data_IF_777148038590
#
_entry.id   IF_777148038590
#
_cell.length_a   1.000
_cell.length_b   1.000
_cell.length_c   1.000
_cell.angle_alpha   90.00
_cell.angle_beta   90.00
_cell.angle_gamma   90.00
#
_symmetry.space_group_name_H-M   'P 1'
#
loop_
_entity.id
_entity.type
_entity.pdbx_description
1 polymer ?
#
# COMPACT_ATOMS: atom_id res chain seq x y z
N UNK A 1 10.98 18.81 0.97
CA UNK A 1 11.96 17.47 1.02
C UNK A 1 10.31 16.61 1.83
N UNK A 2 10.35 16.59 2.98
CA UNK A 2 9.70 15.29 3.53
C UNK A 2 8.37 15.20 3.06
N UNK A 3 7.25 16.46 2.86
CA UNK A 3 6.51 16.64 2.56
C UNK A 3 6.27 15.63 1.15
N UNK A 4 6.93 16.58 0.10
CA UNK A 4 7.40 15.72 -1.30
C UNK A 4 7.14 14.33 -1.18
N UNK A 5 8.32 13.55 -0.18
CA UNK A 5 8.26 12.07 -0.12
C UNK A 5 6.80 11.27 0.29
N UNK A 6 6.09 12.27 1.09
CA UNK A 6 5.41 11.67 1.64
C UNK A 6 4.14 11.59 0.30
N UNK A 7 4.08 12.90 -0.51
CA UNK A 7 3.06 12.95 -1.47
C UNK A 7 3.18 11.99 -2.32
N UNK A 8 4.71 11.70 -2.83
CA UNK A 8 4.98 10.92 -3.76
C UNK A 8 4.76 9.34 -3.58
N UNK A 9 4.71 8.66 -2.34
CA UNK A 9 4.30 7.43 -1.63
C UNK A 9 2.55 7.55 -1.78
N UNK A 10 2.06 8.09 -1.25
CA UNK A 10 0.61 8.37 -1.11
C UNK A 10 0.06 7.93 -2.18
N UNK A 11 0.02 9.58 -3.57
CA UNK A 11 0.38 9.02 -5.05
C UNK A 11 0.34 7.45 -5.25
N UNK A 12 1.32 7.36 -5.11
CA UNK A 12 2.26 6.18 -5.49
C UNK A 12 1.43 4.57 -5.34
N UNK A 13 0.98 4.97 -4.12
CA UNK A 13 -0.06 3.74 -3.86
C UNK A 13 -1.38 3.95 -4.13
N UNK A 14 -1.74 5.11 -4.03
CA UNK A 14 -3.18 5.26 -4.46
C UNK A 14 -3.42 4.79 -6.08
N UNK A 15 -2.47 4.93 -7.21
CA UNK A 15 -2.46 5.01 -8.17
C UNK A 15 -2.70 3.32 -8.55
N UNK A 16 -1.58 2.55 -7.76
CA UNK A 16 -1.27 1.11 -7.57
C UNK A 16 -2.13 0.20 -7.33
N UNK A 17 -3.39 1.20 -6.50
CA UNK A 17 -4.75 0.69 -5.87
C UNK A 17 -5.96 0.75 -6.89
N UNK A 18 -5.47 1.80 -8.22
CA UNK A 18 -6.70 2.05 -9.47
C UNK A 18 -6.28 1.12 -10.17
N UNK A 19 -4.95 0.83 -10.49
CA UNK A 19 -4.67 -0.10 -11.87
C UNK A 19 -4.68 -0.94 -11.15
N UNK A 20 -4.95 -1.75 -9.90
CA UNK A 20 -4.75 -2.92 -9.42
C UNK A 20 -6.78 -3.15 -9.82
N UNK A 21 -7.47 -1.95 -9.70
CA UNK A 21 -9.12 -2.26 -9.86
C UNK A 21 -9.47 -2.54 -11.60
N UNK A 22 -8.70 -1.78 -11.99
CA UNK A 22 -8.99 -1.38 -13.12
C UNK A 22 -8.30 -3.04 -13.71
N UNK A 23 -7.18 -3.72 -13.37
CA UNK A 23 -6.51 -4.89 -13.82
C UNK A 23 -7.59 -6.17 -13.36
N UNK A 24 -8.45 -5.83 -12.45
CA UNK A 24 -9.33 -7.01 -12.16
C UNK A 24 -10.64 -6.42 -13.39
N UNK A 25 -11.14 -5.35 -13.41
CA UNK A 25 -11.68 -5.34 -14.28
C UNK A 25 -11.77 -5.91 -15.98
N UNK A 26 -10.35 -5.57 -16.16
CA UNK A 26 -9.62 -6.15 -17.55
C UNK A 26 -9.99 -7.84 -17.88
N UNK A 27 -9.55 -8.48 -16.52
CA UNK A 27 -9.47 -9.81 -16.48
C UNK A 27 -10.55 -10.12 -16.49
N UNK A 28 -12.07 -9.38 -16.08
CA UNK A 28 -13.47 -9.52 -16.16
C UNK A 28 -13.46 -9.63 -17.85
N UNK A 29 -13.24 -8.94 -18.55
CA UNK A 29 -13.37 -8.65 -19.87
C UNK A 29 -12.51 -9.40 -21.12
N UNK A 30 -11.86 -10.96 -20.23
CA UNK A 30 -11.03 -11.63 -20.79
C UNK A 30 -9.71 -10.72 -21.48
N UNK A 31 -9.03 -9.85 -21.23
CA UNK A 31 -8.77 -8.73 -22.20
C UNK A 31 -7.22 -9.06 -21.32
N UNK A 32 -6.40 -10.16 -21.13
CA UNK A 32 -5.47 -10.67 -20.14
C UNK A 32 -3.89 -9.98 -20.67
N UNK A 33 -4.05 -9.74 -21.69
CA UNK A 33 -2.79 -9.08 -22.07
C UNK A 33 -2.39 -7.13 -21.18
N UNK A 34 -3.87 -6.96 -21.85
CA UNK A 34 -3.93 -5.72 -20.86
C UNK A 34 -3.59 -5.41 -19.10
N UNK A 35 -4.56 -6.70 -18.70
CA UNK A 35 -4.44 -7.04 -17.19
C UNK A 35 -2.75 -7.23 -16.79
N UNK A 36 -2.25 -8.56 -17.37
CA UNK A 36 -0.72 -8.23 -17.23
C UNK A 36 0.04 -7.19 -17.15
N UNK A 37 -0.73 -6.28 -17.97
CA UNK A 37 0.86 -4.90 -17.99
C UNK A 37 0.04 -4.00 -16.93
N UNK A 38 -1.02 -3.72 -16.70
CA UNK A 38 -1.60 -3.45 -15.51
C UNK A 38 -1.67 -3.90 -13.78
N UNK A 39 -0.86 -5.12 -14.63
CA UNK A 39 -0.66 -5.67 -12.93
C UNK A 39 0.52 -5.53 -12.82
N UNK A 40 1.80 -5.36 -13.70
CA UNK A 40 3.07 -5.06 -13.76
C UNK A 40 3.06 -3.36 -13.32
N UNK A 41 2.47 -1.94 -13.54
CA UNK A 41 2.01 -1.47 -13.33
C UNK A 41 1.73 -0.99 -11.94
N UNK A 42 0.51 -1.71 -11.33
CA UNK A 42 0.36 -1.49 -10.15
C UNK A 42 1.56 -2.48 -8.84
N UNK A 43 1.81 -3.16 -9.35
CA UNK A 43 3.43 -3.55 -8.66
C UNK A 43 4.38 -2.68 -8.70
N UNK A 44 4.64 -1.93 -9.55
CA UNK A 44 5.47 -1.01 -9.60
C UNK A 44 5.61 -0.41 -9.08
N UNK A 45 4.12 1.07 -8.82
CA UNK A 45 4.07 1.75 -8.14
C UNK A 45 4.07 1.71 -6.88
N UNK A 46 3.41 0.00 -5.93
CA UNK A 46 3.90 -0.34 -4.54
C UNK A 46 5.31 -0.47 -4.78
N UNK A 47 5.78 -0.69 -5.27
CA UNK A 47 7.59 -0.86 -4.85
C UNK A 47 7.82 0.66 -4.77
N UNK A 48 7.64 1.31 -5.57
CA UNK A 48 7.76 2.67 -5.84
C UNK A 48 7.07 3.71 -4.70
N UNK A 49 5.78 3.15 -4.08
CA UNK A 49 5.62 3.65 -2.57
C UNK A 49 6.62 3.05 -1.32
N UNK A 50 7.13 1.57 -1.39
CA UNK A 50 8.05 1.51 -0.33
C UNK A 50 9.22 2.38 -0.29
N UNK A 51 9.72 2.38 -1.75
CA UNK A 51 10.84 3.43 -1.67
C UNK A 51 10.72 4.68 -1.15
N UNK A 52 10.07 5.74 -1.67
CA UNK A 52 9.49 6.73 -0.86
C UNK A 52 8.99 6.61 0.39
N UNK A 53 8.27 5.52 1.13
CA UNK A 53 7.73 5.87 2.06
C UNK A 53 9.41 5.40 3.63
N UNK A 54 10.10 4.23 3.12
CA UNK A 54 11.69 3.95 3.70
C UNK A 54 12.33 4.95 3.87
N UNK A 55 12.18 5.79 2.60
CA UNK A 55 13.23 7.11 2.19
C UNK A 55 12.60 8.05 3.25
N UNK A 56 11.64 8.50 3.71
CA UNK A 56 11.09 9.08 4.03
C UNK A 56 11.07 9.00 5.72
N UNK A 57 11.05 7.71 6.02
CA UNK A 57 11.16 7.03 7.20
C UNK A 57 12.16 7.36 8.02
N UNK A 58 13.67 6.83 6.78
CA UNK A 58 14.87 6.61 7.25
C UNK A 58 15.40 8.10 7.56
N UNK A 59 14.98 9.07 6.99
CA UNK A 59 15.51 10.68 7.06
C UNK A 59 14.99 11.68 7.76
N UNK A 60 13.48 11.19 8.24
CA UNK A 60 12.76 11.90 8.76
C UNK A 60 11.82 11.29 10.18
N UNK A 61 12.23 10.09 10.25
CA UNK A 61 12.03 9.56 11.80
C UNK A 61 10.79 9.18 11.52
N UNK A 62 9.56 9.04 12.57
CA UNK A 62 8.25 8.72 12.88
C UNK A 62 7.65 10.00 13.04
N UNK A 63 6.49 9.61 12.80
CA UNK A 63 5.09 10.88 13.27
C UNK A 63 3.85 10.15 14.02
N UNK A 64 4.07 10.89 15.71
CA UNK A 64 3.24 10.16 16.42
C UNK A 64 1.78 11.42 16.35
N UNK A 65 1.17 10.47 16.73
CA UNK A 65 -0.39 10.93 16.76
C UNK A 65 -0.46 12.13 17.60
N UNK A 66 -0.90 13.32 17.77
CA UNK A 66 -1.14 14.75 18.76
C UNK A 66 -2.47 14.80 18.59
N UNK A 67 -3.54 14.15 18.26
CA UNK A 67 -4.72 14.42 17.87
C UNK A 67 -5.52 14.09 18.87
N UNK A 68 -7.02 14.70 18.94
CA UNK A 68 -7.77 14.49 20.28
C UNK A 68 -8.25 12.93 21.10
N UNK A 69 -7.96 12.81 22.24
CA UNK A 69 -7.90 11.80 22.57
C UNK A 69 -8.91 10.63 22.38
N UNK A 70 -10.21 11.20 22.32
CA UNK A 70 -11.85 10.45 21.76
C UNK A 70 -11.46 9.63 20.27
N UNK A 71 -10.13 10.17 19.16
CA UNK A 71 -10.03 9.34 18.24
C UNK A 71 -8.53 8.53 18.47
N UNK A 72 -7.72 8.47 19.46
CA UNK A 72 -7.02 8.44 19.71
C UNK A 72 -6.81 6.65 19.23
N UNK A 73 -7.54 5.72 20.13
CA UNK A 73 -8.18 4.38 19.79
C UNK A 73 -8.64 4.34 18.32
N UNK A 74 -9.42 5.10 17.44
CA UNK A 74 -9.68 4.28 16.16
C UNK A 74 -8.33 4.55 15.36
N UNK A 75 -7.68 5.70 15.13
CA UNK A 75 -6.43 5.70 14.73
C UNK A 75 -5.62 4.62 15.14
N UNK A 76 -4.76 3.97 16.34
CA UNK A 76 -4.04 2.94 16.61
C UNK A 76 -4.84 1.64 16.09
N UNK A 77 -5.84 1.32 15.89
CA UNK A 77 -6.69 0.15 15.39
C UNK A 77 -6.18 0.32 13.94
N UNK A 78 -6.97 1.24 13.60
CA UNK A 78 -6.21 1.38 11.67
C UNK A 78 -5.02 1.16 11.49
N UNK A 79 -4.14 1.82 12.53
CA UNK A 79 -2.52 2.18 12.07
C UNK A 79 -1.93 0.61 12.41
N UNK A 80 -2.55 0.05 13.46
CA UNK A 80 -1.91 -0.70 13.82
C UNK A 80 -2.15 -2.24 12.71
N UNK A 81 -3.67 -2.75 12.20
CA UNK A 81 -4.27 -3.63 11.24
C UNK A 81 -3.55 -3.23 9.65
N UNK A 82 -3.35 -1.75 9.41
CA UNK A 82 -2.83 -1.57 8.15
C UNK A 82 -1.72 -2.23 8.29
N UNK A 83 -0.87 -1.60 9.43
CA UNK A 83 0.59 -2.11 9.33
C UNK A 83 1.28 -3.74 9.15
N UNK A 84 -0.01 -4.93 9.82
CA UNK A 84 0.31 -5.61 9.59
C UNK A 84 0.06 -6.48 8.33
N UNK A 85 -1.47 -5.75 7.92
CA UNK A 85 -1.77 -6.09 6.55
C UNK A 85 -0.76 -5.56 5.24
N UNK A 86 -0.04 -4.48 5.66
CA UNK A 86 0.74 -4.41 4.62
C UNK A 86 1.83 -5.14 4.76
N UNK A 87 2.57 -5.55 5.74
CA UNK A 87 3.44 -6.54 5.69
C UNK A 87 3.04 -7.62 5.39
N UNK A 88 2.04 -8.66 5.30
CA UNK A 88 1.74 -9.43 5.15
C UNK A 88 1.17 -9.64 3.26
N UNK A 89 1.02 -8.06 2.38
CA UNK A 89 0.68 -7.84 1.59
C UNK A 89 2.10 -7.92 0.60
N UNK A 90 3.28 -7.80 0.73
CA UNK A 90 4.42 -8.10 0.21
C UNK A 90 4.74 -9.43 -0.38
N UNK A 91 4.70 -10.28 0.86
CA UNK A 91 5.22 -11.64 0.70
C UNK A 91 4.03 -12.30 -0.45
N UNK A 92 2.51 -12.08 -0.12
CA UNK A 92 1.32 -12.78 -0.88
C UNK A 92 1.49 -11.70 -2.44
N UNK A 93 1.75 -10.79 -2.39
CA UNK A 93 2.11 -10.12 -4.24
C UNK A 93 3.08 -10.96 -4.72
N UNK A 94 4.36 -10.99 -3.95
CA UNK A 94 5.27 -11.69 -4.54
C UNK A 94 4.88 -13.48 -5.07
N UNK A 95 4.33 -13.88 -4.07
CA UNK A 95 3.73 -15.28 -3.97
C UNK A 95 3.19 -15.36 -5.42
N UNK A 96 1.92 -14.72 -5.49
CA UNK A 96 0.67 -14.29 -6.81
C UNK A 96 1.33 -14.60 -7.75
N UNK A 97 2.19 -13.32 -8.02
CA UNK A 97 3.05 -13.08 -9.21
C UNK A 97 4.04 -14.33 -9.45
N UNK A 98 4.89 -15.05 -8.79
CA UNK A 98 5.35 -16.58 -8.66
C UNK A 98 4.42 -17.61 -9.90
N UNK A 99 3.17 -17.57 -8.85
CA UNK A 99 2.69 -18.68 -9.77
C UNK A 99 1.82 -18.05 -10.75
N UNK A 100 1.87 -17.05 -11.30
CA UNK A 100 1.66 -16.19 -12.47
C UNK A 100 2.86 -16.32 -13.31
N UNK A 101 3.80 -16.60 -13.25
CA UNK A 101 5.14 -16.81 -14.06
C UNK A 101 5.51 -18.42 -14.15
N UNK A 102 5.29 -19.32 -13.27
CA UNK A 102 5.01 -20.53 -13.39
C UNK A 102 3.80 -21.26 -14.18
N UNK A 103 3.14 -20.30 -14.96
CA UNK A 103 1.69 -20.93 -15.67
C UNK A 103 0.83 -21.07 -15.01
N UNK A 104 0.80 -21.46 -13.44
CA UNK A 104 -0.07 -21.99 -12.45
C UNK A 104 -1.36 -21.04 -12.10
N UNK A 105 -2.33 -20.74 -13.12
CA UNK A 105 -2.96 -19.30 -13.07
C UNK A 105 -3.95 -19.85 -12.22
N UNK A 106 -4.54 -21.46 -11.65
CA UNK A 106 -5.56 -21.73 -10.61
C UNK A 106 -5.26 -21.25 -9.66
N UNK A 107 -4.03 -21.28 -9.28
CA UNK A 107 -3.55 -20.79 -8.18
C UNK A 107 -3.28 -19.45 -7.96
N UNK A 108 -2.77 -18.76 -8.86
CA UNK A 108 -2.88 -17.12 -8.49
C UNK A 108 -3.94 -16.95 -8.34
N UNK A 109 -5.19 -16.98 -9.26
CA UNK A 109 -7.20 -16.68 -8.92
C UNK A 109 -7.19 -16.47 -7.73
N UNK A 110 -6.97 -18.04 -7.05
CA UNK A 110 -7.28 -18.67 -5.57
C UNK A 110 -7.37 -17.14 -4.87
N UNK A 111 -5.39 -17.10 -4.73
CA UNK A 111 -4.29 -16.76 -4.19
C UNK A 111 -5.11 -14.78 -4.24
N UNK A 112 -4.79 -14.31 -5.23
CA UNK A 112 -5.62 -12.99 -5.89
C UNK A 112 -6.49 -12.39 -5.59
N UNK A 113 -7.60 -13.37 -4.99
CA UNK A 113 -9.07 -13.04 -5.14
C UNK A 113 -8.87 -12.43 -3.13
N UNK A 114 -7.40 -13.30 -2.75
CA UNK A 114 -7.41 -12.90 -1.18
C UNK A 114 -6.77 -11.52 -1.32
N UNK A 115 -5.63 -11.43 -1.87
CA UNK A 115 -4.65 -10.33 -1.96
C UNK A 115 -5.49 -9.06 -2.76
N UNK A 116 -6.31 -8.97 -3.32
CA UNK A 116 -6.76 -7.76 -4.03
C UNK A 116 -7.75 -6.83 -3.08
N UNK A 117 -7.98 -7.50 -1.86
CA UNK A 117 -9.10 -6.52 -0.78
C UNK A 117 -8.49 -6.43 0.12
N UNK A 118 -6.92 -6.89 0.49
CA UNK A 118 -6.12 -6.55 1.25
C UNK A 118 -5.10 -5.69 0.74
N UNK A 119 -4.40 -5.59 -0.29
CA UNK A 119 -4.19 -4.32 -1.17
C UNK A 119 -4.69 -2.93 -1.39
N UNK A 120 -6.40 -3.43 -1.61
CA UNK A 120 -7.17 -1.94 -1.56
C UNK A 120 -7.52 -1.37 -0.10
N UNK A 121 -7.36 -2.58 0.61
CA UNK A 121 -7.80 -1.40 2.55
C UNK A 121 -6.53 -1.24 2.77
N UNK A 122 -4.99 -1.42 2.42
CA UNK A 122 -3.49 -1.35 2.69
C UNK A 122 -3.13 0.08 2.04
N UNK A 123 -4.32 0.09 0.85
CA UNK A 123 -4.06 1.49 -0.14
C UNK A 123 -4.98 2.54 0.51
N UNK A 124 -6.08 2.41 0.47
CA UNK A 124 -6.99 3.43 1.57
C UNK A 124 -6.60 3.54 2.76
N UNK A 125 -6.44 2.96 3.69
CA UNK A 125 -5.93 3.58 4.67
C UNK A 125 -4.63 4.05 5.20
N UNK A 126 -3.82 3.58 3.85
CA UNK A 126 -2.67 4.62 4.16
C UNK A 126 -2.90 5.83 4.02
N UNK A 127 -3.97 6.23 3.03
CA UNK A 127 -3.84 7.51 2.56
C UNK A 127 -4.61 8.49 3.83
N UNK A 128 -5.93 7.41 4.69
CA UNK A 128 -5.99 7.95 5.77
C UNK A 128 -4.83 8.20 6.47
N UNK A 129 -4.27 7.69 6.99
CA UNK A 129 -3.57 7.79 7.92
C UNK A 129 -2.58 8.90 7.46
N UNK A 130 -2.32 8.88 6.16
CA UNK A 130 -1.43 9.98 5.66
C UNK A 130 -2.18 11.37 6.26
N UNK A 131 -3.39 11.08 6.01
CA UNK A 131 -4.05 12.78 5.91
C UNK A 131 -4.14 13.34 7.89
N UNK A 132 -4.56 11.96 8.41
CA UNK A 132 -4.65 11.98 10.01
C UNK A 132 -3.52 12.73 10.07
N UNK A 133 -2.17 12.25 10.29
CA UNK A 133 -0.53 12.63 10.50
C UNK A 133 -0.30 13.75 10.00
N UNK A 134 -0.68 14.15 8.82
CA UNK A 134 -0.86 15.48 8.20
C UNK A 134 -1.55 16.76 8.93
N UNK A 135 -3.04 16.78 9.51
CA UNK A 135 -3.47 17.31 10.54
C UNK A 135 -3.48 17.00 11.87
N UNK A 136 -3.07 16.22 12.34
CA UNK A 136 -2.71 15.83 13.82
C UNK A 136 -1.59 15.60 14.22
N UNK A 137 -0.86 15.32 13.67
CA UNK A 137 1.02 14.70 13.80
C UNK A 137 1.52 15.47 13.97
N UNK A 138 2.52 14.84 15.18
CA UNK A 138 3.38 15.65 15.65
C UNK A 138 4.71 14.71 15.97
N UNK A 139 5.89 15.32 15.39
CA UNK A 139 7.20 14.56 15.27
C UNK A 139 7.58 14.10 16.28
N UNK A 140 7.53 13.06 16.50
CA UNK A 140 8.25 12.60 17.01
C UNK A 140 10.15 11.93 17.03
N UNK A 141 10.54 12.53 17.40
CA UNK A 141 12.07 12.63 17.00
C UNK A 141 12.98 11.10 16.30
N UNK A 142 13.46 11.33 15.14
CA UNK A 142 14.15 10.20 14.73
C UNK A 142 15.02 9.62 16.06
N UNK A 143 14.56 8.20 15.44
CA UNK A 143 16.47 7.27 16.20
C UNK A 143 17.35 7.77 16.05
N UNK A 144 17.77 8.25 16.78
CA UNK A 144 19.15 9.00 16.75
C UNK A 144 20.31 7.47 17.66
N UNK A 145 20.84 7.27 16.35
CA UNK A 145 21.99 6.53 16.39
C UNK A 145 22.95 7.03 17.07
#
# INVERSE_FOLDING_TARGET
MKELLGLLAVWSIGLSGLALVFGVFLIRREKRVWHHRTMLLATSLAALFLVFYLTKWGLYGTTAYGGPEAWRGAYYFILVTHTLLAALNGPLAFYVIWRALRGEFALHKRWAKVLVPIWLYVALTGWVIYLVLKRYGVESGGVAF
#
